data_IF_224030211591
#
_entry.id   IF_224030211591
#
_cell.length_a   1.000
_cell.length_b   1.000
_cell.length_c   1.000
_cell.angle_alpha   90.00
_cell.angle_beta   90.00
_cell.angle_gamma   90.00
#
_symmetry.space_group_name_H-M   'P 1'
#
loop_
_entity.id
_entity.type
_entity.pdbx_description
1 polymer ?
#
# COMPACT_ATOMS: atom_id res chain seq x y z
N UNK A 1 -29.13 -5.80 17.43
CA UNK A 1 -28.68 -5.88 16.46
C UNK A 1 -27.51 -4.39 16.17
N UNK A 2 -28.08 -3.31 16.49
CA UNK A 2 -27.31 -2.32 15.63
C UNK A 2 -25.87 -1.93 16.53
N UNK A 3 -25.44 -2.65 17.71
CA UNK A 3 -24.63 -2.92 18.01
C UNK A 3 -23.57 -3.35 17.71
N UNK A 4 -23.58 -4.71 17.16
CA UNK A 4 -22.89 -5.26 16.32
C UNK A 4 -22.36 -4.43 14.77
N UNK A 5 -23.35 -3.48 14.39
CA UNK A 5 -23.14 -2.94 13.20
C UNK A 5 -22.23 -1.72 13.20
N UNK A 6 -22.75 -0.87 14.68
CA UNK A 6 -21.08 -0.43 15.22
C UNK A 6 -19.56 -1.16 15.24
N UNK A 7 -19.39 -1.72 15.94
CA UNK A 7 -18.65 -2.80 15.97
C UNK A 7 -17.70 -2.59 14.71
N UNK A 8 -18.24 -3.40 14.07
CA UNK A 8 -18.20 -3.97 12.08
C UNK A 8 -17.69 -2.70 11.50
N UNK A 9 -18.66 -1.80 11.71
CA UNK A 9 -18.42 -0.73 10.39
C UNK A 9 -17.02 0.74 11.46
N UNK A 10 -17.19 0.44 12.72
CA UNK A 10 -15.68 0.85 13.21
C UNK A 10 -14.00 0.01 12.55
N UNK A 11 -14.55 -1.35 12.72
CA UNK A 11 -13.48 -2.76 12.15
C UNK A 11 -13.27 -2.07 10.66
N UNK A 12 -13.89 -2.12 9.37
CA UNK A 12 -13.75 -1.85 8.57
C UNK A 12 -13.36 -0.81 8.16
N UNK A 13 -13.77 0.59 8.88
CA UNK A 13 -12.99 1.82 8.88
C UNK A 13 -11.78 1.50 8.81
N UNK A 14 -10.87 0.93 10.02
CA UNK A 14 -9.58 0.94 10.42
C UNK A 14 -9.16 -0.08 9.07
N UNK A 15 -9.56 -0.84 8.89
CA UNK A 15 -8.87 -1.89 7.50
C UNK A 15 -8.91 -1.20 5.99
N UNK A 16 -10.06 -0.32 5.85
CA UNK A 16 -9.58 0.78 4.66
C UNK A 16 -8.52 1.75 4.88
N UNK A 17 -8.38 2.10 5.89
CA UNK A 17 -7.46 3.27 7.02
C UNK A 17 -6.07 2.57 6.33
N UNK A 18 -5.86 1.19 6.50
CA UNK A 18 -4.11 1.02 6.38
C UNK A 18 -4.24 0.94 4.72
N UNK A 19 -3.57 1.68 4.19
CA UNK A 19 -3.29 2.42 2.78
C UNK A 19 -2.55 1.20 1.95
N UNK A 20 -3.51 0.29 1.59
CA UNK A 20 -3.75 -0.80 0.88
C UNK A 20 -1.76 -1.67 0.90
N UNK A 21 -1.37 -2.11 1.51
CA UNK A 21 -0.29 -2.81 2.06
C UNK A 21 -0.40 -3.70 0.93
N UNK A 22 0.44 -2.91 -0.21
CA UNK A 22 0.06 -4.11 -1.65
C UNK A 22 -0.84 -3.99 -2.97
N UNK A 23 -1.55 -2.79 -3.08
CA UNK A 23 -1.80 -2.48 -4.22
C UNK A 23 -0.88 -3.04 -5.04
N UNK A 24 -1.65 -3.32 -6.35
CA UNK A 24 -1.30 -3.81 -7.46
C UNK A 24 -1.29 -2.19 -8.04
N UNK A 25 -0.55 -1.69 -8.98
CA UNK A 25 0.45 -0.64 -9.38
C UNK A 25 0.10 -0.96 -10.72
N UNK A 26 -0.35 -0.07 -11.75
CA UNK A 26 -0.14 -0.72 -13.28
C UNK A 26 1.16 0.15 -13.70
N UNK A 27 1.55 1.25 -13.00
CA UNK A 27 3.33 1.49 -12.98
C UNK A 27 3.84 2.08 -11.96
N UNK A 28 4.98 1.64 -12.08
CA UNK A 28 6.13 1.99 -10.67
C UNK A 28 6.15 3.21 -11.04
N UNK A 29 6.46 3.91 -10.24
CA UNK A 29 6.47 5.61 -10.16
C UNK A 29 8.41 5.48 -10.24
N UNK A 30 8.99 6.89 -11.28
CA UNK A 30 10.21 6.53 -11.69
C UNK A 30 11.24 6.71 -10.13
N UNK A 31 10.25 7.20 -9.17
CA UNK A 31 11.44 7.59 -8.10
C UNK A 31 11.39 6.15 -7.27
N UNK A 32 10.46 5.18 -7.93
CA UNK A 32 10.35 3.68 -6.99
C UNK A 32 11.73 2.92 -7.55
N UNK A 33 12.00 2.37 -6.48
CA UNK A 33 12.64 0.92 -7.00
C UNK A 33 12.60 0.04 -6.80
N UNK A 34 12.98 -0.91 -8.12
CA UNK A 34 12.81 -2.37 -8.16
C UNK A 34 13.38 -3.50 -8.05
N UNK A 35 12.57 -4.31 -6.33
CA UNK A 35 13.59 -4.89 -5.57
C UNK A 35 13.13 -6.47 -5.25
N UNK A 36 13.30 -7.46 -4.88
CA UNK A 36 12.84 -8.38 -4.67
C UNK A 36 12.34 -8.09 -3.05
N UNK A 37 12.56 -7.16 -1.81
CA UNK A 37 12.15 -6.99 -0.65
C UNK A 37 12.37 -5.26 -0.52
N UNK A 38 11.69 -4.87 -0.15
CA UNK A 38 11.72 -3.49 0.14
C UNK A 38 12.42 -3.01 1.44
N UNK A 39 12.89 -2.19 1.55
CA UNK A 39 13.75 -1.44 3.16
C UNK A 39 12.53 -1.59 3.75
N UNK A 40 12.98 -1.57 5.34
CA UNK A 40 12.03 -1.40 6.38
C UNK A 40 11.26 0.14 6.84
N UNK A 41 10.36 0.56 6.28
CA UNK A 41 9.76 2.10 5.80
C UNK A 41 9.80 2.17 4.18
N UNK A 42 9.79 1.84 3.44
CA UNK A 42 8.89 1.60 2.21
C UNK A 42 8.07 1.26 2.06
N UNK A 43 7.27 1.91 1.46
CA UNK A 43 5.64 0.67 0.89
C UNK A 43 5.89 0.36 -0.43
N UNK A 44 5.54 -1.02 -0.75
CA UNK A 44 5.62 -1.99 -1.95
C UNK A 44 4.28 -1.95 -2.36
N UNK A 45 4.24 -2.03 -3.64
CA UNK A 45 3.51 -2.32 -4.56
C UNK A 45 3.79 -3.27 -5.63
N UNK A 46 2.73 -3.92 -6.30
CA UNK A 46 3.56 -5.04 -7.17
C UNK A 46 3.27 -3.83 -8.91
N UNK A 47 3.72 -4.22 -9.83
CA UNK A 47 3.80 -3.17 -10.99
C UNK A 47 4.21 -4.16 -12.33
N UNK A 48 3.77 -4.06 -13.01
CA UNK A 48 3.59 -4.83 -14.47
C UNK A 48 5.20 -4.41 -14.89
N UNK A 49 5.76 -3.40 -14.99
CA UNK A 49 6.64 -2.93 -15.40
C UNK A 49 8.07 -3.03 -14.68
N UNK A 50 7.78 -3.75 -13.38
CA UNK A 50 8.92 -4.78 -12.53
C UNK A 50 8.30 -6.10 -12.65
N UNK A 51 9.24 -7.13 -12.35
CA UNK A 51 9.19 -8.49 -12.64
C UNK A 51 9.28 -8.54 -10.82
N UNK A 52 9.42 -8.12 -9.84
CA UNK A 52 9.66 -8.14 -8.43
C UNK A 52 8.28 -7.16 -7.84
N UNK A 53 8.67 -6.33 -6.84
CA UNK A 53 8.29 -5.64 -5.95
C UNK A 53 8.36 -3.92 -6.21
N UNK A 54 8.08 -2.98 -6.64
CA UNK A 54 8.10 -2.04 -6.64
C UNK A 54 8.13 -1.31 -5.49
N UNK A 55 9.48 -0.54 -5.16
CA UNK A 55 9.43 -0.43 -3.67
C UNK A 55 9.87 1.44 -3.75
N UNK A 56 8.16 1.99 -2.79
CA UNK A 56 8.64 3.70 -2.82
C UNK A 56 8.81 3.89 -1.74
N UNK A 57 9.86 4.92 -1.09
CA UNK A 57 10.36 5.51 -0.08
C UNK A 57 8.92 6.43 0.51
N UNK A 58 8.37 6.07 1.81
CA UNK A 58 7.65 6.91 2.48
C UNK A 58 7.60 8.51 2.81
N UNK A 59 8.77 8.72 2.40
CA UNK A 59 8.87 10.14 2.47
C UNK A 59 8.75 10.96 0.80
N UNK A 60 8.11 9.87 -0.49
CA UNK A 60 7.81 11.18 -1.40
C UNK A 60 6.59 10.99 -1.51
N UNK A 61 6.36 12.13 -1.05
CA UNK A 61 4.76 12.96 -1.62
C UNK A 61 5.11 12.87 -2.67
N UNK A 62 4.03 12.89 -3.54
CA UNK A 62 3.84 13.52 -5.04
C UNK A 62 3.60 15.11 -4.68
N UNK A 63 4.14 16.05 -4.70
CA UNK A 63 4.07 17.24 -4.43
C UNK A 63 2.69 18.17 -5.42
#
# INVERSE_FOLDING_TARGET
MRFLYLVFAVFFLISLAVPGYGQIKKYCPKHAYCSRKCSKGDSWSLSSDCKYYCCVPYGWKEK
#
